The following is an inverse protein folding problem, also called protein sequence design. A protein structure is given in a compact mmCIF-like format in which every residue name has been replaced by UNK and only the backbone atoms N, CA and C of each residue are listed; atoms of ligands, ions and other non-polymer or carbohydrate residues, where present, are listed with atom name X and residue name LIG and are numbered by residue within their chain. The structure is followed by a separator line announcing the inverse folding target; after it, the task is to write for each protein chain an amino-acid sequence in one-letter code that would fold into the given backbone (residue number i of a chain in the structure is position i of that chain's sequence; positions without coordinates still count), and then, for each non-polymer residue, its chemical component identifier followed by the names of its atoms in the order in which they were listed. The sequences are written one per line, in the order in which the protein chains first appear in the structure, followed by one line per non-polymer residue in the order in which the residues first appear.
data_IF_338276325429
#
_entry.id   IF_338276325429
#
_cell.length_a   1.000
_cell.length_b   1.000
_cell.length_c   1.000
_cell.angle_alpha   90.00
_cell.angle_beta   90.00
_cell.angle_gamma   90.00
#
_symmetry.space_group_name_H-M   'P 1'
#
loop_
_entity.id
_entity.type
_entity.pdbx_description
1 polymer ?
#
# COMPACT_ATOMS: atom_id res chain seq x y z
N UNK A 1 -9.03 86.22 4.72
CA UNK A 1 -8.59 85.49 6.17
C UNK A 1 -9.62 84.34 5.93
N UNK A 2 -9.01 83.07 5.80
CA UNK A 2 -9.96 81.65 5.73
C UNK A 2 -10.73 80.99 4.86
N UNK A 3 -10.14 80.42 4.11
CA UNK A 3 -10.78 79.89 3.18
C UNK A 3 -10.99 78.11 3.77
N UNK A 4 -12.21 77.74 3.54
CA UNK A 4 -12.48 76.29 3.78
C UNK A 4 -12.97 75.62 2.60
N UNK A 5 -13.17 74.30 2.60
CA UNK A 5 -14.07 73.28 1.65
C UNK A 5 -13.32 73.21 0.46
N UNK A 6 -12.43 72.11 0.23
CA UNK A 6 -12.85 71.06 -1.06
C UNK A 6 -12.88 69.79 -0.73
N UNK A 7 -14.25 69.30 -1.29
CA UNK A 7 -14.24 67.79 -1.43
C UNK A 7 -13.01 66.96 -2.03
N UNK A 8 -12.83 65.49 -1.61
CA UNK A 8 -12.74 64.58 -2.85
C UNK A 8 -12.15 62.94 -2.20
N UNK A 9 -13.25 62.08 -2.07
CA UNK A 9 -13.50 60.72 -2.41
C UNK A 9 -12.77 59.73 -1.02
N UNK A 10 -13.82 59.20 -0.14
CA UNK A 10 -12.86 57.80 0.23
C UNK A 10 -14.04 56.46 -0.18
N UNK A 11 -13.43 55.55 -0.72
CA UNK A 11 -14.06 54.49 -1.81
C UNK A 11 -13.78 53.19 -0.53
N UNK A 12 -14.90 52.38 -0.26
CA UNK A 12 -14.90 50.98 0.16
C UNK A 12 -15.11 50.68 1.32
N UNK A 13 -15.97 49.87 1.90
CA UNK A 13 -16.30 49.60 3.16
C UNK A 13 -15.52 48.30 3.80
N UNK A 14 -15.03 48.35 5.58
CA UNK A 14 -14.89 47.60 6.11
C UNK A 14 -14.95 46.27 6.10
N UNK A 15 -14.36 44.85 6.54
CA UNK A 15 -14.76 43.86 6.70
C UNK A 15 -13.63 43.44 7.27
N UNK A 16 -13.78 43.09 8.77
CA UNK A 16 -12.85 42.38 9.64
C UNK A 16 -13.69 41.13 9.73
N UNK A 17 -12.74 40.29 9.01
CA UNK A 17 -12.94 38.66 9.19
C UNK A 17 -11.78 38.29 9.31
N UNK A 18 -11.67 37.76 10.68
CA UNK A 18 -11.33 36.77 11.56
C UNK A 18 -9.94 35.97 11.13
N UNK A 19 -8.42 36.45 11.78
CA UNK A 19 -7.25 35.98 11.59
C UNK A 19 -7.87 34.53 12.68
N UNK A 20 -7.74 33.61 11.55
CA UNK A 20 -7.92 32.36 12.42
C UNK A 20 -6.23 31.86 12.51
N UNK A 21 -6.07 31.91 13.77
CA UNK A 21 -4.82 31.07 13.66
C UNK A 21 -4.62 30.26 14.07
N UNK A 22 -3.56 29.66 12.76
CA UNK A 22 -3.38 28.44 12.28
C UNK A 22 -2.81 27.62 13.13
N UNK A 23 -3.07 27.26 14.07
CA UNK A 23 -2.94 25.85 15.03
C UNK A 23 -3.87 24.43 14.15
N UNK A 24 -2.85 24.30 12.93
CA UNK A 24 -3.03 22.70 12.53
C UNK A 24 -3.04 22.00 13.42
N UNK A 25 -4.41 21.47 14.26
CA UNK A 25 -4.62 20.03 14.69
C UNK A 25 -4.19 19.31 13.38
N UNK A 26 -3.36 18.37 14.03
CA UNK A 26 -2.75 16.86 13.73
C UNK A 26 -3.76 16.23 13.49
N UNK A 27 -4.60 16.67 12.44
CA UNK A 27 -5.59 15.36 12.56
C UNK A 27 -4.95 14.17 11.83
N UNK A 28 -4.82 13.30 12.66
CA UNK A 28 -3.95 11.99 13.20
C UNK A 28 -5.17 11.25 11.81
N UNK A 29 -4.41 11.08 10.75
CA UNK A 29 -5.31 10.01 9.76
C UNK A 29 -4.99 8.83 10.88
N UNK A 30 -5.69 8.16 10.42
CA UNK A 30 -6.00 6.97 11.43
C UNK A 30 -5.12 5.84 11.39
N UNK A 31 -4.04 5.95 12.50
CA UNK A 31 -2.96 5.15 11.97
C UNK A 31 -3.77 3.69 12.38
N UNK A 32 -4.03 3.07 11.80
CA UNK A 32 -4.75 1.52 11.81
C UNK A 32 -3.60 0.53 11.00
N UNK A 33 -2.48 -0.07 11.90
CA UNK A 33 -1.82 -0.63 11.26
C UNK A 33 -1.54 -1.59 13.11
N UNK A 34 -0.42 -2.58 12.65
CA UNK A 34 -0.10 -3.62 13.56
C UNK A 34 1.60 -3.46 13.29
N UNK A 35 2.17 -3.20 14.41
CA UNK A 35 3.46 -2.58 14.83
C UNK A 35 4.41 -3.40 15.82
N UNK A 36 5.26 -4.25 14.52
CA UNK A 36 6.33 -4.81 15.66
C UNK A 36 6.91 -3.66 16.15
N UNK A 37 7.88 -3.38 17.42
CA UNK A 37 8.99 -3.07 17.41
C UNK A 37 10.34 -3.98 17.73
N UNK A 38 10.70 -4.55 17.10
CA UNK A 38 12.23 -4.95 17.33
C UNK A 38 13.19 -3.78 17.74
N UNK A 39 14.00 -4.31 19.14
CA UNK A 39 14.90 -3.06 19.81
C UNK A 39 16.10 -4.13 20.20
N UNK A 40 17.05 -3.24 19.76
CA UNK A 40 18.64 -4.25 20.05
C UNK A 40 18.92 -4.06 21.35
N UNK A 41 18.81 -5.21 22.04
CA UNK A 41 19.46 -5.70 23.76
C UNK A 41 20.81 -6.08 23.59
N UNK A 42 21.78 -5.97 22.79
CA UNK A 42 23.05 -6.97 22.86
C UNK A 42 24.18 -6.28 23.72
N UNK A 43 25.16 -6.78 24.05
CA UNK A 43 25.97 -6.09 24.46
C UNK A 43 27.03 -4.43 23.77
N UNK A 44 26.97 -4.58 22.78
CA UNK A 44 27.06 -3.11 21.98
C UNK A 44 26.30 -2.60 21.67
N UNK A 45 25.10 -2.02 22.62
CA UNK A 45 24.17 -1.04 22.91
C UNK A 45 24.67 -0.92 24.23
N UNK A 46 24.63 -1.79 25.37
CA UNK A 46 25.27 -2.07 26.57
C UNK A 46 23.70 -1.25 27.35
N UNK A 47 23.68 -1.35 29.07
CA UNK A 47 22.70 -1.21 29.64
C UNK A 47 22.00 0.10 29.83
N UNK A 48 23.44 1.17 29.57
CA UNK A 48 22.66 2.15 29.69
C UNK A 48 22.28 2.94 28.13
N UNK A 49 22.69 2.80 27.13
CA UNK A 49 21.47 2.86 26.61
C UNK A 49 20.21 2.49 25.72
N UNK A 50 20.28 0.71 26.25
CA UNK A 50 19.19 0.06 26.16
C UNK A 50 18.30 1.14 26.66
N UNK A 51 18.33 1.32 28.44
CA UNK A 51 17.50 1.90 29.11
C UNK A 51 17.23 3.77 28.00
N UNK A 52 17.72 4.55 27.18
CA UNK A 52 17.34 5.35 26.76
C UNK A 52 16.44 4.93 25.67
N UNK A 53 16.91 3.74 24.92
CA UNK A 53 15.98 2.82 23.60
C UNK A 53 14.16 2.89 24.10
N UNK A 54 14.52 2.20 25.46
CA UNK A 54 13.12 2.23 26.01
C UNK A 54 12.50 3.23 26.53
N UNK A 55 12.94 4.36 26.97
CA UNK A 55 12.37 5.55 27.29
C UNK A 55 12.08 6.54 25.59
N UNK A 56 12.77 6.36 24.68
CA UNK A 56 12.21 6.38 23.03
C UNK A 56 11.08 5.66 22.96
N UNK A 57 11.47 4.73 22.72
CA UNK A 57 9.67 3.75 22.41
C UNK A 57 8.86 3.71 22.90
N UNK A 58 9.08 4.40 24.63
CA UNK A 58 7.44 4.57 25.38
C UNK A 58 7.04 6.18 24.98
N UNK A 59 7.98 6.61 24.91
CA UNK A 59 7.21 8.06 24.27
C UNK A 59 7.06 7.77 22.48
N UNK A 60 7.12 7.01 22.04
CA UNK A 60 6.91 6.73 20.81
C UNK A 60 5.05 6.12 20.57
N UNK A 61 5.16 5.43 21.65
CA UNK A 61 3.97 4.45 21.86
C UNK A 61 3.26 5.21 22.37
N UNK A 62 3.39 6.31 23.37
CA UNK A 62 2.16 7.09 23.62
C UNK A 62 1.46 8.22 23.23
N UNK A 63 2.25 8.81 22.41
CA UNK A 63 1.86 9.34 21.18
C UNK A 63 1.32 8.88 19.95
N UNK A 64 1.33 7.51 19.43
CA UNK A 64 0.77 6.84 18.72
C UNK A 64 -0.42 6.48 19.22
N UNK A 65 -1.15 6.35 20.54
CA UNK A 65 -2.48 5.99 20.59
C UNK A 65 -3.02 5.06 20.73
N UNK A 66 -2.48 3.75 20.89
CA UNK A 66 -2.67 2.55 21.24
C UNK A 66 -3.94 2.01 21.50
N UNK A 67 -4.63 1.56 21.24
CA UNK A 67 -5.85 1.15 21.97
C UNK A 67 -7.09 0.05 20.54
N UNK A 68 -8.27 -0.10 20.67
CA UNK A 68 -8.61 -1.42 19.85
C UNK A 68 -9.15 -0.73 18.47
N UNK A 69 -9.52 0.70 18.39
CA UNK A 69 -9.38 1.17 17.11
C UNK A 69 -7.95 1.88 15.99
N UNK A 70 -6.91 2.19 16.81
CA UNK A 70 -5.79 2.23 16.77
C UNK A 70 -4.55 1.76 16.34
N UNK A 71 -3.45 1.80 16.71
CA UNK A 71 -1.97 1.08 15.89
C UNK A 71 -2.31 -0.50 17.33
N UNK A 72 -1.98 -1.37 17.07
CA UNK A 72 -1.81 -2.71 17.55
C UNK A 72 0.17 -2.47 18.00
N UNK A 73 0.68 -2.69 19.41
CA UNK A 73 1.98 -2.43 19.41
C UNK A 73 2.42 -4.21 20.47
N UNK A 74 3.54 -4.40 19.67
CA UNK A 74 4.05 -5.68 20.42
C UNK A 74 5.61 -5.70 20.06
N UNK A 75 6.49 -6.28 21.19
CA UNK A 75 8.06 -6.20 21.10
C UNK A 75 8.20 -7.14 21.09
N UNK A 76 9.52 -6.91 20.35
CA UNK A 76 10.35 -8.45 20.51
C UNK A 76 11.98 -7.87 20.78
N UNK A 77 12.45 -8.36 21.37
CA UNK A 77 14.15 -7.94 21.89
C UNK A 77 15.05 -8.91 20.64
N UNK A 78 15.89 -8.26 20.20
CA UNK A 78 17.66 -8.38 19.43
C UNK A 78 18.26 -8.64 20.37
N UNK A 79 18.93 -10.29 19.99
CA UNK A 79 19.96 -10.52 21.63
C UNK A 79 20.63 -11.69 20.09
N UNK A 80 21.21 -12.41 21.32
CA UNK A 80 22.06 -13.82 20.84
C UNK A 80 20.96 -14.66 19.74
N UNK A 81 19.49 -14.77 20.62
CA UNK A 81 18.37 -14.94 19.72
C UNK A 81 17.06 -14.38 20.24
N UNK A 82 16.36 -13.67 19.02
CA UNK A 82 15.22 -13.30 19.52
C UNK A 82 14.17 -13.55 20.15
N UNK A 83 13.55 -12.56 21.10
CA UNK A 83 12.58 -13.21 22.35
C UNK A 83 11.56 -12.32 22.04
N UNK A 84 10.23 -12.47 21.58
CA UNK A 84 9.07 -11.87 21.96
C UNK A 84 8.74 -11.73 23.63
N UNK A 85 8.81 -10.51 23.67
CA UNK A 85 8.51 -10.15 25.00
C UNK A 85 6.91 -10.00 25.30
N UNK A 86 6.02 -9.55 24.22
CA UNK A 86 4.78 -9.38 23.81
C UNK A 86 4.03 -9.30 22.93
N UNK A 87 2.98 -10.01 22.14
CA UNK A 87 2.11 -9.58 21.06
C UNK A 87 1.45 -8.56 20.87
N UNK A 88 0.85 -8.35 19.54
CA UNK A 88 -0.22 -7.24 19.88
C UNK A 88 -1.19 -7.14 20.36
N UNK A 89 -1.56 -8.17 20.80
CA UNK A 89 -2.90 -8.13 21.74
C UNK A 89 -2.90 -8.06 23.14
N UNK A 90 -1.55 -8.02 23.57
CA UNK A 90 -1.80 -8.35 25.02
C UNK A 90 -1.68 -6.81 25.71
N UNK A 91 -1.02 -5.70 24.56
CA UNK A 91 -2.07 -4.23 25.94
C UNK A 91 -2.82 -3.22 24.80
N UNK A 92 -4.05 -3.43 24.80
CA UNK A 92 -5.06 -2.64 24.94
C UNK A 92 -5.51 -0.91 25.23
N UNK A 93 -4.57 -1.15 26.52
CA UNK A 93 -4.83 0.17 26.98
C UNK A 93 -2.99 1.27 27.04
N UNK A 94 -2.58 2.63 26.40
CA UNK A 94 -1.69 3.22 26.58
C UNK A 94 -0.57 2.95 27.89
N UNK A 95 -1.35 3.00 28.82
CA UNK A 95 -0.33 3.02 30.23
C UNK A 95 -0.06 1.33 30.01
N UNK A 96 -0.45 0.86 29.91
CA UNK A 96 -0.10 -1.08 30.35
C UNK A 96 1.18 -1.19 29.93
N UNK A 97 0.67 -0.14 28.52
CA UNK A 97 1.88 -0.97 27.87
C UNK A 97 3.00 -0.22 27.73
N UNK A 98 3.10 1.18 28.66
CA UNK A 98 4.03 1.89 28.65
C UNK A 98 4.84 1.60 30.19
N UNK A 99 4.00 0.46 31.08
CA UNK A 99 4.40 -0.20 31.88
C UNK A 99 5.44 -1.26 31.77
N UNK A 100 5.00 -2.07 30.76
CA UNK A 100 5.41 -3.35 29.98
C UNK A 100 6.98 -2.90 29.50
N UNK A 101 6.95 -1.88 28.54
CA UNK A 101 8.18 -1.39 28.26
C UNK A 101 9.10 -0.90 29.04
N UNK A 102 8.99 -0.28 30.35
CA UNK A 102 9.73 0.05 31.09
C UNK A 102 10.50 -1.18 31.77
N UNK A 103 9.83 -2.18 31.98
CA UNK A 103 10.44 -3.67 33.02
C UNK A 103 11.07 -4.19 32.05
N UNK A 104 11.62 -3.88 31.08
CA UNK A 104 12.25 -4.85 29.72
C UNK A 104 13.08 -4.88 30.55
N UNK A 105 13.55 -6.17 30.72
CA UNK A 105 15.14 -6.52 30.79
C UNK A 105 16.31 -6.26 29.85
N UNK A 106 17.00 -6.22 30.24
CA UNK A 106 18.56 -6.20 29.01
C UNK A 106 18.84 -7.32 28.98
N UNK A 107 19.42 -8.11 27.56
CA UNK A 107 19.48 -9.56 27.55
C UNK A 107 21.07 -9.43 27.28
N UNK A 108 21.82 -8.69 26.71
CA UNK A 108 22.88 -8.99 26.76
C UNK A 108 23.55 -9.52 25.29
N UNK A 109 24.84 -10.06 24.79
CA UNK A 109 24.74 -10.81 23.63
C UNK A 109 25.08 -10.07 22.12
N UNK A 110 25.23 -11.35 21.21
CA UNK A 110 25.34 -10.89 19.88
C UNK A 110 24.10 -9.63 19.40
N UNK A 111 24.70 -8.70 18.06
CA UNK A 111 23.40 -8.12 17.29
C UNK A 111 22.93 -8.66 16.47
N UNK A 112 22.22 -10.01 16.54
CA UNK A 112 21.44 -10.81 15.69
C UNK A 112 20.26 -10.52 15.07
N UNK A 113 20.45 -9.19 14.39
CA UNK A 113 19.05 -8.37 13.92
C UNK A 113 18.78 -9.29 12.74
N UNK A 114 19.17 -9.76 11.97
CA UNK A 114 18.51 -10.59 10.95
C UNK A 114 17.72 -11.78 11.39
N UNK A 115 18.30 -12.50 12.24
CA UNK A 115 16.67 -13.47 13.11
C UNK A 115 16.22 -12.78 13.69
N UNK A 116 16.12 -11.63 14.26
CA UNK A 116 15.27 -10.80 14.95
C UNK A 116 13.92 -10.89 13.88
N UNK A 117 14.74 -10.08 13.06
CA UNK A 117 13.49 -9.59 11.42
C UNK A 117 13.08 -10.90 10.41
N UNK A 118 13.77 -12.29 11.08
CA UNK A 118 13.19 -13.05 10.16
C UNK A 118 11.95 -13.71 11.20
N UNK A 119 12.20 -14.28 12.87
CA UNK A 119 11.36 -14.68 13.55
C UNK A 119 10.22 -13.70 13.46
N UNK A 120 10.46 -12.44 13.53
CA UNK A 120 9.19 -11.31 13.36
C UNK A 120 8.34 -11.69 12.20
N UNK A 121 8.97 -11.87 11.27
CA UNK A 121 8.42 -12.55 9.73
C UNK A 121 7.52 -13.65 10.00
N UNK A 122 8.08 -14.26 10.20
CA UNK A 122 7.53 -15.74 10.59
C UNK A 122 6.30 -15.84 10.89
N UNK A 123 5.91 -15.39 12.07
CA UNK A 123 5.12 -15.56 13.11
C UNK A 123 4.51 -14.44 13.95
N UNK A 124 5.00 -13.46 13.90
CA UNK A 124 4.47 -12.43 14.50
C UNK A 124 2.95 -11.70 14.44
N UNK A 125 2.96 -11.66 13.05
CA UNK A 125 1.96 -10.92 12.26
C UNK A 125 0.67 -11.83 11.84
N UNK A 126 0.89 -13.19 12.33
CA UNK A 126 -0.11 -14.18 12.32
C UNK A 126 -1.13 -13.68 12.95
N UNK A 127 -2.49 -14.42 12.38
CA UNK A 127 -3.79 -13.42 13.35
C UNK A 127 -3.94 -14.69 14.63
N UNK A 128 -2.76 -15.58 15.19
CA UNK A 128 -3.31 -16.36 16.26
C UNK A 128 -2.59 -15.43 17.02
N UNK A 129 -1.58 -14.59 16.89
CA UNK A 129 -0.52 -13.68 17.17
C UNK A 129 -1.17 -12.43 17.43
N UNK A 130 -2.53 -11.92 17.02
CA UNK A 130 -3.10 -10.90 17.39
C UNK A 130 -3.15 -9.67 15.95
N UNK A 131 -2.56 -10.13 14.75
CA UNK A 131 -1.96 -9.68 13.60
C UNK A 131 -3.42 -9.25 12.92
N UNK A 132 -4.09 -8.51 12.36
CA UNK A 132 -5.44 -8.10 11.85
C UNK A 132 -5.41 -8.05 10.11
N UNK A 133 -6.09 -8.89 9.68
CA UNK A 133 -6.23 -9.00 7.97
C UNK A 133 -6.75 -7.33 7.32
N UNK A 134 -6.05 -7.48 6.45
CA UNK A 134 -6.11 -5.92 5.83
C UNK A 134 -5.42 -4.75 6.22
N UNK A 135 -5.05 -4.71 7.51
CA UNK A 135 -4.19 -3.78 7.89
C UNK A 135 -2.66 -3.85 7.62
N UNK A 136 -1.93 -2.58 7.85
CA UNK A 136 -0.56 -2.73 7.43
C UNK A 136 0.20 -3.26 8.40
N UNK A 137 1.22 -4.16 7.96
CA UNK A 137 2.40 -4.30 9.02
C UNK A 137 3.80 -3.99 9.16
N UNK A 138 4.03 -3.09 10.17
CA UNK A 138 5.32 -2.84 10.11
C UNK A 138 5.95 -3.07 11.27
N UNK A 139 7.43 -3.09 10.59
CA UNK A 139 8.54 -3.58 11.83
C UNK A 139 9.00 -2.54 11.74
N UNK A 140 9.10 -1.90 13.03
CA UNK A 140 10.06 -0.61 13.14
C UNK A 140 11.68 -1.56 13.75
N UNK A 141 12.48 -1.69 13.64
CA UNK A 141 13.53 -2.20 13.77
C UNK A 141 14.49 -1.31 14.18
N UNK A 142 14.96 -1.14 15.37
CA UNK A 142 16.01 0.07 16.35
C UNK A 142 17.38 -0.68 16.24
N UNK A 143 18.32 -0.20 15.88
CA UNK A 143 19.51 -0.38 15.51
C UNK A 143 20.65 0.57 16.34
N UNK A 144 21.93 0.03 17.14
CA UNK A 144 22.68 0.98 17.35
C UNK A 144 23.96 0.25 17.07
N UNK A 145 24.59 0.94 15.45
CA UNK A 145 25.66 0.57 14.56
C UNK A 145 25.09 -0.48 13.65
N UNK A 146 25.44 -1.59 13.54
CA UNK A 146 25.28 -2.66 12.71
C UNK A 146 24.93 -3.86 12.91
N UNK A 147 24.24 -4.98 12.50
CA UNK A 147 24.19 -6.33 12.91
C UNK A 147 25.36 -6.98 12.85
N UNK A 148 24.52 -8.03 13.30
CA UNK A 148 26.11 -9.22 13.82
C UNK A 148 26.26 -10.24 12.53
N UNK A 149 25.00 -10.64 12.22
CA UNK A 149 24.51 -11.44 11.05
C UNK A 149 23.67 -10.69 9.62
N UNK A 150 23.74 -11.68 9.14
CA UNK A 150 23.25 -11.04 7.46
C UNK A 150 21.36 -10.59 7.27
N UNK A 151 20.93 -9.68 6.61
CA UNK A 151 19.56 -9.65 6.62
C UNK A 151 19.00 -9.46 5.42
N UNK A 152 19.88 -10.75 4.71
CA UNK A 152 19.17 -10.46 3.34
C UNK A 152 17.92 -11.65 3.17
N UNK A 153 18.42 -12.51 3.62
CA UNK A 153 17.39 -13.58 3.85
C UNK A 153 15.80 -13.39 4.64
N UNK A 154 16.44 -12.64 5.66
CA UNK A 154 15.36 -11.78 6.10
C UNK A 154 14.42 -11.19 6.05
N UNK A 155 14.94 -10.00 5.27
CA UNK A 155 14.25 -9.09 4.71
C UNK A 155 13.76 -9.39 3.27
N UNK A 156 14.27 -10.56 2.60
CA UNK A 156 13.09 -10.47 1.65
C UNK A 156 12.09 -11.76 2.11
N UNK A 157 11.77 -12.68 2.76
CA UNK A 157 10.81 -12.96 3.98
C UNK A 157 9.84 -11.55 4.36
N UNK A 158 10.38 -10.87 4.78
CA UNK A 158 9.98 -9.76 5.38
C UNK A 158 8.74 -8.58 4.33
N UNK A 159 9.35 -9.26 3.31
CA UNK A 159 8.40 -8.31 1.74
C UNK A 159 7.73 -9.09 1.19
N UNK A 160 8.46 -10.27 0.91
CA UNK A 160 7.33 -11.28 0.46
C UNK A 160 5.98 -11.28 1.93
N UNK A 161 6.66 -11.17 2.63
CA UNK A 161 5.44 -11.63 3.80
C UNK A 161 4.55 -10.21 3.66
N UNK A 162 4.57 -9.77 3.16
CA UNK A 162 3.68 -7.73 2.71
C UNK A 162 4.09 -7.15 4.40
N UNK A 163 5.31 -7.03 4.84
CA UNK A 163 5.62 -6.56 6.24
C UNK A 163 6.72 -5.25 5.60
N UNK A 164 6.26 -4.18 5.94
CA UNK A 164 7.34 -2.87 6.31
C UNK A 164 8.17 -2.74 6.49
N UNK A 165 9.22 -2.79 6.61
CA UNK A 165 10.64 -3.18 7.92
C UNK A 165 11.12 -1.46 7.32
N UNK A 166 10.99 -0.65 8.68
CA UNK A 166 11.70 -0.01 9.12
C UNK A 166 12.65 0.61 9.80
N UNK A 167 14.24 1.17 9.11
CA UNK A 167 15.01 0.33 9.63
C UNK A 167 15.59 2.15 10.75
N UNK A 168 15.68 2.08 12.25
CA UNK A 168 15.64 3.47 12.84
C UNK A 168 17.11 3.33 13.43
N UNK A 169 18.54 3.92 12.65
CA UNK A 169 19.18 3.10 13.44
C UNK A 169 19.81 5.43 14.13
N UNK A 170 20.23 4.65 15.33
CA UNK A 170 20.21 5.93 16.12
C UNK A 170 22.53 5.56 16.16
N UNK A 171 22.63 6.68 16.24
CA UNK A 171 24.27 6.91 16.19
C UNK A 171 24.97 6.04 15.51
N UNK A 172 25.22 6.62 13.89
CA UNK A 172 25.50 5.97 12.83
C UNK A 172 26.95 5.36 13.41
N UNK A 173 27.72 4.33 12.37
CA UNK A 173 28.95 3.71 12.97
C UNK A 173 29.81 5.04 12.53
N UNK A 174 31.36 5.31 13.21
CA UNK A 174 31.98 6.30 12.95
C UNK A 174 32.63 6.29 11.69
N UNK A 175 33.00 7.36 10.79
CA UNK A 175 34.48 6.82 9.40
C UNK A 175 35.25 5.48 9.71
N UNK A 176 35.82 5.73 10.90
CA UNK A 176 36.78 4.52 11.86
C UNK A 176 36.15 3.26 11.52
N UNK A 177 34.74 2.90 12.46
CA UNK A 177 34.03 1.86 12.35
C UNK A 177 33.32 1.54 11.20
N UNK A 178 33.33 1.50 9.99
CA UNK A 178 33.02 1.43 8.79
C UNK A 178 33.84 -0.03 8.44
N UNK A 179 34.86 0.54 8.62
CA UNK A 179 35.90 -1.09 8.06
C UNK A 179 35.27 -2.53 9.28
N UNK A 180 34.51 -2.32 9.79
CA UNK A 180 34.17 -3.24 10.96
C UNK A 180 33.21 -3.51 10.56
N UNK A 181 32.13 -2.97 9.69
CA UNK A 181 30.16 -3.21 9.21
C UNK A 181 31.10 -4.52 8.05
N UNK A 182 30.15 -5.23 8.38
CA UNK A 182 30.03 -7.05 7.16
C UNK A 182 30.33 -6.33 6.04
N UNK A 183 28.58 -6.12 5.93
CA UNK A 183 27.68 -5.84 4.84
C UNK A 183 27.39 -3.77 4.82
N UNK A 184 27.83 -3.13 4.38
CA UNK A 184 27.70 -1.83 4.14
C UNK A 184 26.45 -1.53 3.92
N UNK A 185 25.66 -2.30 2.55
CA UNK A 185 24.38 -1.84 2.46
C UNK A 185 23.13 -2.31 3.14
N UNK A 186 23.18 -2.96 4.25
CA UNK A 186 22.44 -4.03 5.05
C UNK A 186 21.11 -2.60 4.89
N UNK A 187 21.18 -1.89 5.26
CA UNK A 187 20.26 -0.70 5.47
C UNK A 187 19.28 -0.94 4.08
N UNK A 188 19.58 -0.68 3.18
CA UNK A 188 19.04 -0.62 1.85
C UNK A 188 18.42 -1.61 1.33
N UNK A 189 19.14 -2.93 2.09
CA UNK A 189 18.31 -4.28 1.30
C UNK A 189 17.49 -4.77 2.68
N UNK A 190 17.70 -4.00 3.80
CA UNK A 190 16.56 -4.48 5.08
C UNK A 190 15.07 -3.76 4.27
N UNK A 191 15.24 -2.69 4.27
CA UNK A 191 13.84 -1.78 3.53
C UNK A 191 12.89 -2.38 2.18
N UNK A 192 12.07 -2.13 2.36
CA UNK A 192 11.22 -2.41 1.11
C UNK A 192 11.51 -1.57 -0.38
N UNK A 193 12.24 -0.69 -0.18
CA UNK A 193 12.49 0.32 -1.00
C UNK A 193 13.82 1.28 -0.73
N UNK A 194 15.11 1.15 -1.32
CA UNK A 194 15.69 2.63 -1.10
C UNK A 194 15.16 3.79 -1.74
N UNK A 195 14.46 4.35 -1.03
CA UNK A 195 14.02 5.94 -1.66
C UNK A 195 14.37 6.94 -0.35
N UNK A 196 15.07 6.38 0.67
CA UNK A 196 15.02 7.27 1.95
C UNK A 196 13.85 7.47 2.95
N UNK A 197 12.83 6.84 3.07
CA UNK A 197 11.68 6.80 3.25
C UNK A 197 11.30 5.84 4.80
N UNK A 198 12.25 4.27 4.08
CA UNK A 198 12.52 3.66 5.47
C UNK A 198 13.04 3.52 6.56
N UNK A 199 14.44 4.15 5.69
CA UNK A 199 15.61 4.39 6.59
C UNK A 199 15.34 6.07 7.31
N UNK A 200 15.29 5.51 8.75
CA UNK A 200 15.23 6.75 9.76
C UNK A 200 16.75 7.03 9.97
N UNK A 201 17.67 7.64 10.01
CA UNK A 201 18.70 7.73 10.94
C UNK A 201 18.86 9.10 11.81
N UNK A 202 18.99 8.77 13.29
CA UNK A 202 19.07 9.87 14.28
C UNK A 202 20.43 10.03 14.90
N UNK A 203 20.94 11.39 14.79
CA UNK A 203 22.40 11.56 14.98
C UNK A 203 22.83 11.37 16.11
N UNK A 204 21.74 11.43 17.45
CA UNK A 204 22.32 10.79 18.72
C UNK A 204 21.11 10.60 19.54
N UNK A 205 21.19 9.48 20.59
CA UNK A 205 20.69 9.06 21.91
C UNK A 205 20.21 9.82 22.44
N UNK A 206 20.63 11.09 22.61
CA UNK A 206 20.29 12.46 23.36
C UNK A 206 19.31 13.46 22.60
N UNK A 207 18.66 13.00 21.27
CA UNK A 207 18.34 13.87 20.38
C UNK A 207 16.59 13.36 19.80
N UNK A 208 16.81 12.04 20.15
CA UNK A 208 16.11 10.68 20.01
C UNK A 208 14.37 11.89 20.31
N UNK A 209 14.39 12.46 21.49
CA UNK A 209 12.96 13.15 21.54
C UNK A 209 12.18 13.78 20.15
N UNK A 210 13.44 14.71 19.74
CA UNK A 210 12.95 15.61 18.42
C UNK A 210 12.73 14.67 17.05
N UNK A 211 12.93 13.16 16.88
CA UNK A 211 12.54 12.63 16.03
C UNK A 211 11.06 11.64 16.04
N UNK A 212 10.39 11.62 17.20
CA UNK A 212 9.18 11.13 17.48
C UNK A 212 8.08 11.39 16.73
N UNK A 213 7.75 12.87 16.55
CA UNK A 213 6.61 13.32 15.68
C UNK A 213 7.03 12.82 14.23
N UNK A 214 7.84 13.64 13.77
CA UNK A 214 8.26 12.72 12.49
C UNK A 214 8.50 11.59 11.85
N UNK A 215 8.77 10.76 12.45
CA UNK A 215 8.69 9.56 12.88
C UNK A 215 7.29 8.87 13.03
N UNK A 216 6.43 9.18 13.46
CA UNK A 216 5.34 8.91 13.53
C UNK A 216 4.35 9.02 12.48
N UNK A 217 4.73 9.99 11.92
CA UNK A 217 4.00 10.95 10.26
C UNK A 217 4.53 9.93 9.21
N UNK A 218 5.72 9.58 9.38
CA UNK A 218 6.51 8.39 8.26
C UNK A 218 5.34 6.92 8.59
N UNK A 219 5.13 6.88 10.22
CA UNK A 219 4.86 5.06 9.53
C UNK A 219 3.27 5.35 10.04
N UNK A 220 2.83 6.15 9.88
CA UNK A 220 1.40 6.27 9.85
C UNK A 220 0.90 6.72 8.60
N UNK A 221 2.04 7.07 7.60
CA UNK A 221 1.87 7.36 5.87
C UNK A 221 1.14 6.12 5.29
N UNK A 222 -0.10 5.58 5.27
CA UNK A 222 -0.43 4.52 4.84
C UNK A 222 0.12 4.54 2.96
N UNK A 223 0.17 5.76 2.39
CA UNK A 223 0.29 5.45 1.03
C UNK A 223 1.96 5.74 0.85
N UNK A 224 2.46 5.50 1.81
CA UNK A 224 4.01 5.42 1.82
C UNK A 224 4.58 3.72 2.39
N UNK A 225 3.52 3.10 2.58
CA UNK A 225 3.61 1.85 3.23
C UNK A 225 3.61 0.53 1.82
N UNK A 226 4.67 0.21 1.01
CA UNK A 226 4.97 0.17 -0.35
C UNK A 226 4.58 -1.23 -0.08
N UNK A 227 5.28 -2.02 0.73
CA UNK A 227 5.63 -3.27 1.09
C UNK A 227 3.86 -4.36 1.86
N UNK A 228 3.37 -3.50 2.61
CA UNK A 228 2.11 -4.02 2.65
C UNK A 228 1.80 -4.68 1.98
N UNK A 229 1.17 -5.94 2.24
CA UNK A 229 -0.32 -6.56 1.43
C UNK A 229 -1.44 -5.82 1.40
N UNK A 230 -1.50 -5.08 0.75
CA UNK A 230 -2.88 -4.43 0.70
C UNK A 230 -4.03 -5.24 -0.52
N UNK A 231 -4.71 -4.15 -0.64
CA UNK A 231 -5.29 -4.25 -2.17
C UNK A 231 -4.69 -3.12 -3.22
N UNK A 232 -4.26 -2.49 -2.30
CA UNK A 232 -3.65 -1.16 -2.65
C UNK A 232 -2.30 -1.32 -4.34
N UNK A 233 -1.68 -2.29 -3.28
CA UNK A 233 -0.53 -2.91 -3.65
C UNK A 233 -0.20 -4.56 -3.97
N UNK A 234 -1.00 -5.13 -3.92
CA UNK A 234 -1.06 -6.76 -4.05
C UNK A 234 -2.02 -7.63 -4.91
N UNK A 235 -2.18 -6.59 -6.38
CA UNK A 235 -3.12 -6.88 -7.29
C UNK A 235 -2.60 -6.99 -8.55
N UNK A 236 -2.85 -8.07 -9.15
CA UNK A 236 -2.60 -7.76 -10.59
C UNK A 236 -3.91 -7.55 -11.15
N UNK A 237 -4.22 -6.54 -12.15
CA UNK A 237 -5.23 -5.92 -12.75
C UNK A 237 -5.47 -6.18 -13.90
N UNK A 238 -5.56 -6.69 -14.45
CA UNK A 238 -5.88 -6.94 -15.98
C UNK A 238 -7.36 -6.15 -16.79
N UNK A 239 -6.87 -5.39 -17.65
CA UNK A 239 -8.42 -4.39 -18.28
C UNK A 239 -8.32 -5.14 -19.49
N UNK A 240 -9.91 -5.80 -19.70
CA UNK A 240 -10.12 -6.49 -21.28
C UNK A 240 -11.19 -4.74 -21.54
N UNK A 241 -10.70 -4.74 -22.66
CA UNK A 241 -10.95 -3.45 -23.42
C UNK A 241 -11.77 -3.42 -24.59
N UNK A 242 -13.07 -3.37 -25.24
CA UNK A 242 -14.26 -3.56 -26.16
C UNK A 242 -13.61 -2.18 -26.71
N UNK A 243 -13.14 -2.50 -28.45
CA UNK A 243 -12.74 -1.56 -29.55
C UNK A 243 -13.45 -1.92 -30.58
N UNK A 244 -14.69 -2.27 -30.19
CA UNK A 244 -15.13 -2.79 -31.29
C UNK A 244 -16.45 -0.96 -32.32
N UNK A 245 -16.29 -1.07 -33.20
CA UNK A 245 -17.02 -0.74 -34.08
C UNK A 245 -18.38 0.36 -33.26
N UNK A 246 -19.29 -0.34 -32.31
CA UNK A 246 -20.15 0.59 -31.93
C UNK A 246 -19.96 0.94 -30.40
N UNK A 247 -18.70 0.90 -29.88
CA UNK A 247 -18.03 2.29 -29.04
C UNK A 247 -17.82 3.69 -29.68
N UNK A 248 -17.11 3.47 -30.71
CA UNK A 248 -16.61 4.95 -31.24
C UNK A 248 -15.07 5.41 -30.67
N UNK A 249 -14.68 6.03 -31.45
CA UNK A 249 -13.46 7.13 -31.00
C UNK A 249 -13.77 7.77 -29.83
N UNK A 250 -14.66 8.31 -29.86
CA UNK A 250 -14.65 9.36 -28.73
C UNK A 250 -15.07 9.37 -27.42
N UNK A 251 -15.90 7.37 -27.33
CA UNK A 251 -15.97 7.04 -26.27
C UNK A 251 -15.13 6.16 -26.06
N UNK A 252 -14.31 5.83 -26.74
CA UNK A 252 -13.07 5.00 -26.35
C UNK A 252 -12.03 5.55 -25.31
N UNK A 253 -12.12 7.00 -25.83
CA UNK A 253 -11.46 7.77 -24.77
C UNK A 253 -11.87 7.84 -23.55
N UNK A 254 -13.31 8.01 -23.27
CA UNK A 254 -13.96 7.77 -22.12
C UNK A 254 -13.84 6.01 -21.61
N UNK A 255 -13.52 5.24 -22.18
CA UNK A 255 -13.51 3.93 -21.31
C UNK A 255 -11.77 4.21 -21.22
N UNK A 256 -10.92 4.70 -21.70
CA UNK A 256 -9.83 4.62 -21.14
C UNK A 256 -9.31 5.72 -19.85
N UNK A 257 -9.79 6.66 -19.81
CA UNK A 257 -10.13 7.54 -18.82
C UNK A 257 -10.86 6.92 -17.27
N UNK A 258 -11.81 6.00 -17.86
CA UNK A 258 -11.88 5.29 -16.46
C UNK A 258 -11.22 4.38 -16.02
N UNK A 259 -10.84 3.80 -16.79
CA UNK A 259 -9.56 2.63 -16.75
C UNK A 259 -8.44 3.25 -15.95
N UNK A 260 -7.85 4.21 -16.41
CA UNK A 260 -6.78 4.90 -15.90
C UNK A 260 -7.46 5.99 -14.34
N UNK A 261 -8.88 6.15 -14.33
CA UNK A 261 -9.49 6.81 -12.62
C UNK A 261 -8.84 5.22 -12.00
N UNK A 262 -9.12 3.99 -12.55
CA UNK A 262 -9.20 3.27 -11.69
C UNK A 262 -7.76 2.61 -11.37
N UNK A 263 -7.01 2.71 -12.42
CA UNK A 263 -5.36 2.35 -12.22
C UNK A 263 -4.84 3.37 -11.05
N UNK A 264 -5.14 4.52 -11.12
CA UNK A 264 -4.49 6.14 -10.24
C UNK A 264 -4.43 5.35 -8.53
N UNK A 265 -6.07 4.60 -8.67
CA UNK A 265 -5.90 4.15 -7.18
C UNK A 265 -5.18 3.44 -6.60
N UNK A 266 -4.33 2.33 -7.26
CA UNK A 266 -3.38 1.42 -6.74
C UNK A 266 -2.08 2.14 -7.20
N UNK A 267 -0.91 1.26 -6.07
CA UNK A 267 0.29 1.59 -5.90
C UNK A 267 0.89 0.80 -6.41
N UNK A 268 0.81 1.22 -8.61
CA UNK A 268 1.99 0.45 -9.80
C UNK A 268 3.19 0.47 -9.08
N UNK A 269 3.80 -0.73 -8.82
CA UNK A 269 4.85 -0.66 -8.65
C UNK A 269 5.80 -2.20 -9.13
N UNK A 270 7.54 -2.16 -9.14
CA UNK A 270 8.01 -3.75 -9.66
C UNK A 270 7.54 -4.62 -8.04
N UNK A 271 7.45 -4.39 -6.65
CA UNK A 271 6.76 -4.95 -5.72
C UNK A 271 5.13 -4.67 -5.40
N UNK A 272 4.47 -3.78 -5.87
CA UNK A 272 3.34 -3.12 -5.88
C UNK A 272 2.54 -3.82 -6.57
N UNK A 273 0.75 -3.49 -6.95
CA UNK A 273 0.05 -3.41 -7.76
C UNK A 273 1.05 -3.54 -9.41
N UNK A 274 0.33 -4.52 -10.23
CA UNK A 274 0.64 -5.11 -11.79
C UNK A 274 -0.54 -4.70 -12.42
N UNK A 275 -0.53 -3.71 -13.60
CA UNK A 275 -1.64 -3.51 -14.50
C UNK A 275 -1.26 -4.37 -15.83
N UNK A 276 -2.24 -4.24 -16.38
CA UNK A 276 -1.78 -4.94 -18.25
C UNK A 276 -3.38 -4.66 -18.45
N UNK A 277 -3.29 -4.61 -20.00
CA UNK A 277 -4.77 -3.85 -21.24
C UNK A 277 -4.30 -5.12 -22.12
N UNK A 278 -5.22 -5.35 -22.21
CA UNK A 278 -5.97 -6.24 -23.65
C UNK A 278 -7.04 -5.32 -24.48
N UNK A 279 -7.25 -5.25 -25.49
CA UNK A 279 -8.16 -4.62 -26.37
C UNK A 279 -8.38 -5.67 -27.22
N UNK A 280 -9.82 -5.76 -26.86
CA UNK A 280 -10.42 -7.11 -28.45
C UNK A 280 -11.66 -6.25 -29.32
N UNK A 281 -11.41 -6.88 -30.35
CA UNK A 281 -12.87 -6.86 -31.52
C UNK A 281 -13.15 -8.41 -32.00
N UNK A 282 -13.02 -8.80 -33.06
CA UNK A 282 -12.74 -9.93 -33.59
C UNK A 282 -11.49 -10.85 -33.04
N UNK A 283 -10.67 -9.70 -32.52
CA UNK A 283 -9.07 -10.07 -32.77
C UNK A 283 -9.28 -9.80 -31.13
N UNK A 284 -7.88 -10.35 -30.56
CA UNK A 284 -7.79 -9.94 -29.55
C UNK A 284 -5.86 -9.18 -29.70
N UNK A 285 -5.78 -8.44 -29.28
CA UNK A 285 -4.31 -7.43 -28.87
C UNK A 285 -4.30 -7.47 -27.63
N UNK A 286 -2.83 -7.81 -26.77
CA UNK A 286 -1.91 -7.36 -25.28
C UNK A 286 -1.53 -6.17 -25.66
N UNK A 287 -1.73 -5.12 -25.41
CA UNK A 287 -1.25 -3.64 -25.34
C UNK A 287 -0.23 -3.35 -24.19
N UNK A 288 -0.67 -4.26 -23.68
CA UNK A 288 1.07 -4.48 -22.60
C UNK A 288 0.60 -5.25 -21.51
N UNK A 289 2.12 -6.18 -21.38
CA UNK A 289 1.57 -7.12 -20.02
C UNK A 289 1.65 -6.67 -18.59
N UNK A 290 1.42 -7.29 -17.25
CA UNK A 290 1.90 -6.99 -15.71
C UNK A 290 3.01 -6.32 -15.88
N UNK A 291 4.00 -6.93 -16.25
CA UNK A 291 5.33 -7.01 -15.89
C UNK A 291 5.59 -5.50 -16.49
N UNK A 292 5.39 -4.74 -17.66
CA UNK A 292 5.87 -4.25 -18.37
C UNK A 292 6.13 -2.72 -18.02
N UNK A 293 5.37 -2.59 -17.26
CA UNK A 293 5.43 -1.28 -16.19
C UNK A 293 5.36 -1.38 -14.72
N UNK A 294 6.30 -0.59 -14.31
CA UNK A 294 6.35 -0.58 -12.77
C UNK A 294 6.23 0.50 -12.23
N UNK A 295 6.05 1.71 -12.82
CA UNK A 295 5.90 2.80 -12.48
C UNK A 295 4.40 3.51 -12.53
N UNK A 296 3.69 3.64 -12.06
CA UNK A 296 2.37 4.26 -11.77
C UNK A 296 1.89 5.78 -13.39
N UNK A 297 2.87 6.56 -13.22
CA UNK A 297 2.55 7.50 -14.77
C UNK A 297 2.90 7.08 -15.96
N UNK A 298 3.42 6.04 -15.95
CA UNK A 298 3.79 5.34 -16.84
C UNK A 298 3.25 4.52 -17.91
N UNK A 299 2.25 3.55 -17.09
CA UNK A 299 1.09 2.89 -16.65
C UNK A 299 0.30 3.33 -17.30
N UNK A 300 -0.09 4.43 -16.51
CA UNK A 300 -1.16 6.06 -17.14
C UNK A 300 -0.93 5.97 -18.44
N UNK A 301 -0.35 6.21 -18.80
CA UNK A 301 -0.01 7.32 -20.12
C UNK A 301 -0.07 6.24 -20.65
N UNK A 302 0.57 4.58 -20.80
CA UNK A 302 1.04 3.87 -21.79
C UNK A 302 -1.15 3.47 -21.92
N UNK A 303 -1.88 3.64 -21.15
CA UNK A 303 -3.22 2.89 -21.29
C UNK A 303 -3.85 4.13 -21.68
N UNK A 304 -3.56 5.17 -21.54
CA UNK A 304 -3.93 6.68 -22.62
C UNK A 304 -3.72 6.35 -23.51
N UNK A 305 -2.58 5.92 -24.00
CA UNK A 305 -2.26 6.01 -25.46
C UNK A 305 -2.69 4.42 -26.59
N UNK A 306 -3.67 3.81 -25.62
CA UNK A 306 -4.14 2.68 -26.71
C UNK A 306 -4.98 3.00 -27.62
N UNK A 307 -4.36 2.78 -29.20
CA UNK A 307 -5.37 3.36 -30.54
C UNK A 307 -6.19 2.38 -30.05
N UNK A 308 -7.66 2.87 -30.29
CA UNK A 308 -8.82 2.89 -30.97
C UNK A 308 -8.91 1.52 -32.18
N UNK A 309 -9.13 0.56 -32.15
CA UNK A 309 -9.02 -0.75 -32.92
C UNK A 309 -10.79 -0.12 -33.91
N UNK A 310 -11.53 -1.29 -34.38
CA UNK A 310 -12.81 -1.04 -35.20
C UNK A 310 -13.27 -2.85 -35.72
N UNK A 311 -14.53 -3.26 -34.90
CA UNK A 311 -14.78 -4.38 -35.37
C UNK A 311 -15.78 -4.97 -34.68
N UNK A 312 -16.39 -6.21 -34.82
CA UNK A 312 -16.98 -6.32 -34.22
C UNK A 312 -16.53 -6.91 -32.06
N UNK A 313 -17.45 -7.94 -31.58
CA UNK A 313 -17.23 -8.07 -30.20
C UNK A 313 -17.69 -9.58 -29.75
N UNK A 314 -16.10 -9.75 -29.70
CA UNK A 314 -15.99 -11.51 -29.21
C UNK A 314 -15.29 -11.33 -28.33
N UNK A 315 -16.22 -11.34 -26.74
CA UNK A 315 -15.79 -10.89 -25.69
C UNK A 315 -15.63 -12.52 -25.08
N UNK A 316 -15.81 -13.26 -24.91
CA UNK A 316 -15.33 -14.51 -24.89
C UNK A 316 -14.04 -15.50 -25.49
N UNK A 317 -13.99 -15.12 -26.69
CA UNK A 317 -12.82 -15.32 -26.96
C UNK A 317 -11.74 -14.54 -26.38
N UNK A 318 -12.46 -13.10 -25.93
CA UNK A 318 -11.17 -12.03 -25.34
C UNK A 318 -11.18 -12.52 -23.71
N UNK A 319 -11.89 -12.83 -22.95
CA UNK A 319 -11.42 -13.58 -21.83
C UNK A 319 -10.52 -14.62 -22.17
N UNK A 320 -11.13 -15.38 -22.67
CA UNK A 320 -9.78 -17.00 -23.02
C UNK A 320 -8.21 -16.27 -23.35
N UNK A 321 -8.61 -15.32 -24.19
CA UNK A 321 -7.03 -15.35 -24.49
C UNK A 321 -6.50 -14.15 -23.75
N UNK A 322 -6.84 -13.86 -22.62
CA UNK A 322 -6.80 -12.52 -21.55
C UNK A 322 -6.03 -13.73 -20.40
N UNK A 323 -6.85 -14.72 -20.27
CA UNK A 323 -6.31 -15.20 -18.91
C UNK A 323 -5.20 -16.77 -19.41
N UNK A 324 -4.93 -16.50 -20.79
CA UNK A 324 -3.48 -17.37 -21.69
C UNK A 324 -2.37 -16.70 -21.72
N UNK A 325 -2.98 -15.14 -22.06
CA UNK A 325 -1.66 -14.44 -22.59
C UNK A 325 -1.28 -13.42 -21.12
N UNK A 326 -2.53 -12.38 -20.80
CA UNK A 326 -2.36 -11.64 -19.67
C UNK A 326 -1.66 -12.46 -18.39
N UNK A 327 -2.31 -13.27 -18.20
CA UNK A 327 -2.13 -13.88 -16.55
C UNK A 327 -2.11 -14.80 -16.60
N UNK A 328 -1.29 -15.42 -18.00
CA UNK A 328 -0.01 -16.80 -17.56
C UNK A 328 0.85 -16.95 -16.67
N UNK A 329 1.15 -15.73 -15.98
CA UNK A 329 2.66 -15.94 -15.44
C UNK A 329 2.67 -14.37 -14.33
N UNK A 330 1.57 -14.97 -13.72
CA UNK A 330 1.50 -13.53 -12.04
C UNK A 330 2.25 -13.47 -11.08
N UNK A 331 2.99 -12.43 -10.71
CA UNK A 331 3.76 -11.94 -9.61
C UNK A 331 2.69 -12.43 -8.31
N UNK A 332 3.40 -12.48 -6.99
CA UNK A 332 2.32 -12.74 -5.95
C UNK A 332 1.38 -11.33 -5.74
N UNK A 333 -0.15 -12.32 -5.49
CA UNK A 333 -1.18 -11.05 -5.61
C UNK A 333 -2.06 -11.45 -6.13
N UNK A 334 -3.59 -11.38 -5.44
CA UNK A 334 -4.95 -11.58 -6.12
C UNK A 334 -5.15 -11.10 -7.85
N UNK A 335 -5.48 -11.81 -8.45
CA UNK A 335 -5.60 -11.59 -10.10
C UNK A 335 -7.32 -10.82 -10.12
N UNK A 336 -7.54 -10.31 -10.46
CA UNK A 336 -8.85 -9.18 -11.21
C UNK A 336 -8.54 -8.52 -12.69
N UNK A 337 -9.71 -9.06 -13.11
CA UNK A 337 -10.42 -8.76 -14.13
C UNK A 337 -11.57 -7.80 -14.86
N UNK A 338 -10.75 -6.51 -15.30
CA UNK A 338 -12.41 -5.23 -15.43
C UNK A 338 -12.60 -5.89 -16.77
N UNK A 339 -13.62 -6.33 -17.23
CA UNK A 339 -14.44 -6.19 -18.35
C UNK A 339 -14.97 -5.12 -19.04
N UNK A 340 -14.85 -3.96 -19.61
CA UNK A 340 -15.71 -3.36 -19.92
C UNK A 340 -16.69 -3.36 -21.92
N UNK A 341 -17.62 -3.77 -21.57
CA UNK A 341 -18.01 -3.47 -23.19
C UNK A 341 -19.63 -3.09 -23.28
N UNK A 342 -20.27 -2.58 -24.34
CA UNK A 342 -20.96 -1.64 -24.93
C UNK A 342 -21.55 -2.66 -25.37
N UNK A 343 -21.56 -3.63 -25.90
CA UNK A 343 -22.36 -4.74 -26.69
C UNK A 343 -22.44 -6.35 -26.65
N UNK A 344 -23.66 -6.69 -27.16
CA UNK A 344 -23.77 -8.13 -26.83
C UNK A 344 -22.03 -8.77 -27.71
N UNK A 345 -21.98 -10.02 -27.19
CA UNK A 345 -21.02 -10.52 -27.70
C UNK A 345 -21.59 -11.54 -28.98
N UNK A 346 -20.91 -11.98 -29.61
CA UNK A 346 -20.74 -13.15 -30.85
C UNK A 346 -20.83 -14.03 -30.26
N UNK A 347 -20.06 -14.46 -29.74
CA UNK A 347 -19.60 -15.79 -28.84
C UNK A 347 -20.31 -15.81 -27.78
N UNK A 348 -20.08 -17.34 -26.82
CA UNK A 348 -20.63 -17.48 -25.43
C UNK A 348 -19.42 -17.26 -24.46
N UNK A 349 -19.96 -16.04 -23.83
CA UNK A 349 -19.13 -15.70 -22.63
C UNK A 349 -19.35 -16.64 -21.10
N UNK A 350 -20.05 -17.44 -21.24
CA UNK A 350 -20.14 -18.18 -19.86
C UNK A 350 -19.18 -19.38 -19.62
N UNK A 351 -18.72 -19.80 -20.48
CA UNK A 351 -17.50 -20.67 -20.54
C UNK A 351 -16.61 -20.02 -20.33
N UNK A 352 -15.69 -19.15 -21.08
CA UNK A 352 -14.34 -18.94 -21.03
C UNK A 352 -14.65 -17.80 -19.52
N UNK A 353 -15.80 -17.62 -19.12
CA UNK A 353 -15.51 -16.61 -17.41
C UNK A 353 -15.38 -17.57 -16.17
N UNK A 354 -16.66 -18.47 -16.70
CA UNK A 354 -16.33 -20.15 -15.41
C UNK A 354 -14.79 -20.51 -15.60
N UNK A 355 -14.09 -20.94 -16.83
CA UNK A 355 -12.65 -21.04 -16.70
C UNK A 355 -11.77 -20.19 -16.08
N UNK A 356 -12.07 -18.90 -16.27
CA UNK A 356 -11.39 -18.12 -15.73
C UNK A 356 -11.83 -17.87 -13.90
N UNK A 357 -12.62 -17.71 -13.78
CA UNK A 357 -12.83 -18.01 -12.30
C UNK A 357 -12.35 -19.45 -11.26
N UNK A 358 -12.16 -19.97 -12.23
CA UNK A 358 -11.89 -21.58 -11.97
C UNK A 358 -9.92 -21.38 -11.65
N UNK A 359 -9.70 -20.44 -11.97
CA UNK A 359 -8.04 -20.06 -12.12
C UNK A 359 -7.70 -18.66 -11.41
N UNK A 360 -8.87 -18.87 -10.09
CA UNK A 360 -8.71 -17.68 -9.02
C UNK A 360 -8.69 -16.22 -9.70
N UNK A 361 -9.15 -15.88 -10.94
CA UNK A 361 -9.21 -14.55 -11.83
C UNK A 361 -11.01 -14.17 -11.14
N UNK A 362 -10.72 -13.13 -10.73
CA UNK A 362 -12.35 -12.02 -10.05
C UNK A 362 -12.79 -11.10 -10.82
N UNK A 363 -13.27 -11.37 -11.83
CA UNK A 363 -13.93 -10.89 -12.49
C UNK A 363 -14.87 -9.21 -12.30
N UNK A 364 -14.75 -8.52 -13.05
CA UNK A 364 -15.77 -6.96 -12.62
C UNK A 364 -16.03 -6.96 -13.78
N UNK A 365 -17.36 -7.00 -14.64
CA UNK A 365 -18.00 -6.68 -16.02
C UNK A 365 -18.62 -5.28 -15.65
N UNK A 366 -18.23 -4.01 -16.73
CA UNK A 366 -18.65 -2.82 -16.68
C UNK A 366 -19.45 -2.61 -18.39
N UNK A 367 -20.74 -2.94 -18.36
CA UNK A 367 -21.35 -2.40 -19.83
C UNK A 367 -22.34 -1.16 -19.79
N UNK A 368 -22.13 -0.60 -20.88
CA UNK A 368 -22.10 0.50 -20.85
C UNK A 368 -23.61 0.31 -22.28
N UNK A 369 -24.03 1.59 -22.77
CA UNK A 369 -25.52 1.81 -23.61
C UNK A 369 -26.26 0.67 -23.73
N UNK A 370 -26.07 -0.11 -24.33
CA UNK A 370 -26.96 -1.51 -24.98
C UNK A 370 -26.40 -2.80 -24.39
N UNK A 371 -25.12 -2.89 -23.52
CA UNK A 371 -24.74 -4.26 -23.25
C UNK A 371 -25.39 -4.95 -22.29
N UNK A 372 -25.65 -6.65 -22.85
CA UNK A 372 -27.12 -6.91 -22.01
C UNK A 372 -26.59 -7.66 -20.86
N UNK A 373 -27.30 -7.22 -19.56
CA UNK A 373 -26.99 -7.18 -17.72
C UNK A 373 -26.73 -8.61 -17.40
N UNK A 374 -27.91 -9.05 -18.40
CA UNK A 374 -27.49 -11.13 -18.34
C UNK A 374 -26.26 -11.58 -18.47
N UNK A 375 -25.28 -10.87 -19.37
CA UNK A 375 -24.74 -11.44 -20.44
C UNK A 375 -23.16 -10.88 -19.07
N UNK A 376 -23.06 -9.49 -18.88
CA UNK A 376 -22.51 -9.18 -17.77
C UNK A 376 -22.49 -10.22 -16.52
N UNK A 377 -23.77 -10.26 -16.20
CA UNK A 377 -23.84 -11.07 -14.96
C UNK A 377 -23.12 -12.66 -15.05
N UNK A 378 -23.63 -13.01 -16.04
CA UNK A 378 -22.66 -14.17 -16.40
C UNK A 378 -21.44 -13.96 -16.27
N UNK A 379 -20.63 -13.19 -17.02
CA UNK A 379 -19.67 -13.27 -17.15
C UNK A 379 -18.60 -12.80 -15.25
N UNK A 380 -18.93 -11.60 -14.59
CA UNK A 380 -18.78 -11.00 -13.58
C UNK A 380 -18.34 -12.44 -12.21
N UNK A 381 -18.06 -12.43 -11.38
CA UNK A 381 -17.64 -12.85 -9.89
C UNK A 381 -19.30 -12.82 -9.11
N UNK A 382 -18.56 -13.93 -8.36
CA UNK A 382 -19.85 -13.54 -7.11
C UNK A 382 -19.41 -12.68 -6.32
N UNK A 383 -20.19 -11.87 -5.40
CA UNK A 383 -21.57 -11.72 -5.41
C UNK A 383 -21.89 -10.89 -6.67
N UNK A 384 -23.10 -11.83 -7.62
CA UNK A 384 -23.35 -10.86 -8.97
C UNK A 384 -23.38 -9.27 -8.47
N UNK A 385 -24.05 -9.38 -7.62
CA UNK A 385 -24.45 -7.18 -7.68
C UNK A 385 -23.55 -6.48 -7.30
N UNK A 386 -22.38 -6.70 -6.49
CA UNK A 386 -21.34 -5.63 -6.56
C UNK A 386 -19.95 -6.20 -7.48
N UNK A 387 -20.31 -6.99 -8.56
CA UNK A 387 -19.27 -7.29 -9.67
C UNK A 387 -19.86 -6.51 -11.16
N UNK A 388 -21.09 -6.54 -11.26
CA UNK A 388 -21.58 -6.10 -12.73
C UNK A 388 -22.23 -4.57 -12.49
N UNK A 389 -21.57 -4.15 -12.92
CA UNK A 389 -22.07 -2.74 -13.04
C UNK A 389 -22.59 -2.46 -14.38
N UNK A 390 -23.45 -1.32 -15.04
CA UNK A 390 -24.12 -0.34 -16.10
C UNK A 390 -24.60 0.50 -15.92
N UNK A 391 -24.36 1.37 -17.29
CA UNK A 391 -24.84 2.90 -17.43
C UNK A 391 -25.21 2.61 -18.98
N UNK A 392 -25.62 3.31 -18.79
CA UNK A 392 -26.35 4.23 -20.15
C UNK A 392 -25.78 4.64 -21.34
N UNK A 393 -25.34 5.52 -20.47
CA UNK A 393 -24.05 6.74 -21.54
C UNK A 393 -22.68 6.96 -20.74
N UNK A 394 -21.68 6.50 -21.78
CA UNK A 394 -20.29 6.66 -21.76
C UNK A 394 -19.72 7.41 -20.08
N UNK A 395 -20.14 8.59 -19.97
CA UNK A 395 -19.78 9.70 -19.36
C UNK A 395 -20.02 8.72 -18.17
N UNK A 396 -20.78 8.06 -17.56
CA UNK A 396 -21.61 7.65 -16.37
C UNK A 396 -20.25 6.67 -15.78
N UNK A 397 -19.47 6.47 -16.86
CA UNK A 397 -18.53 5.50 -16.13
C UNK A 397 -17.21 5.88 -15.22
N UNK A 398 -17.59 7.28 -14.58
CA UNK A 398 -16.61 7.57 -13.73
C UNK A 398 -17.49 7.51 -12.39
N UNK A 399 -18.21 7.16 -12.18
CA UNK A 399 -18.95 7.11 -10.74
C UNK A 399 -18.96 5.71 -10.79
N UNK A 400 -18.15 4.46 -11.47
CA UNK A 400 -17.99 3.24 -10.83
C UNK A 400 -16.71 3.19 -10.84
N UNK A 401 -15.78 4.33 -10.66
CA UNK A 401 -14.40 4.11 -10.05
C UNK A 401 -13.90 3.52 -8.23
N UNK A 402 -14.62 4.81 -8.09
CA UNK A 402 -14.68 4.51 -6.26
C UNK A 402 -15.95 2.60 -6.11
N UNK A 403 -16.05 2.43 -6.47
CA UNK A 403 -17.38 1.17 -6.38
C UNK A 403 -16.75 -0.32 -6.94
N UNK A 404 -16.01 0.08 -7.62
CA UNK A 404 -14.85 -1.12 -8.29
C UNK A 404 -13.63 -1.26 -7.10
N UNK A 405 -13.20 -0.10 -7.13
CA UNK A 405 -12.18 -0.51 -6.42
C UNK A 405 -12.24 -0.76 -5.18
N UNK A 406 -13.34 -0.45 -4.29
CA UNK A 406 -14.13 -0.52 -3.20
C UNK A 406 -14.26 -2.32 -3.40
N UNK A 407 -14.59 -3.18 -4.34
CA UNK A 407 -15.30 -4.17 -4.96
C UNK A 407 -13.77 -4.71 -4.52
N UNK A 408 -12.89 -4.83 -5.56
CA UNK A 408 -11.75 -5.00 -5.62
C UNK A 408 -10.70 -5.16 -4.26
N UNK A 409 -11.33 -4.38 -3.34
CA UNK A 409 -10.57 -4.20 -2.25
C UNK A 409 -10.91 -5.22 -0.91
N UNK A 410 -12.71 -4.90 -0.90
CA UNK A 410 -13.20 -6.08 -0.24
C UNK A 410 -13.41 -7.13 -0.36
N UNK A 411 -12.87 -8.29 -2.18
CA UNK A 411 -12.46 -9.34 -2.33
C UNK A 411 -11.43 -9.62 -1.93
N UNK A 412 -10.04 -8.67 -1.94
CA UNK A 412 -8.84 -9.02 -1.38
C UNK A 412 -8.72 -9.16 0.12
N UNK A 413 -9.22 -8.98 0.65
CA UNK A 413 -9.89 -9.07 2.10
C UNK A 413 -10.31 -10.41 2.67
N UNK A 414 -11.83 -10.33 2.04
CA UNK A 414 -12.34 -11.92 1.89
C UNK A 414 -11.79 -13.23 1.63
N UNK A 415 -11.32 -13.14 0.30
CA UNK A 415 -10.50 -14.73 0.38
C UNK A 415 -9.06 -14.51 0.84
N UNK A 416 -8.75 -13.83 1.67
CA UNK A 416 -7.89 -13.65 2.39
C UNK A 416 -7.43 -14.95 3.45
#
# INVERSE_FOLDING_TARGET
MWLDTIFLRFSGPSTITSVLTNTSKLKSANCQMDIAMVIDSSSNIGQRRFNLQKNFIAKLAAMLRVGPIGPHIGLIQASDSPRTEFLLTNYTQPKELLFAIKELAYLGGDSNTGKAIMHTAETFFSQENGGRRGHPRVMMVLIDGWPSDDLDQAAMLARESGINVFLVSVAKPAPEELSMVRDKDFMKKAVCKDNGFFSYPIPSWFSTTKHIRPLIQRLCSLDGLLCSKTCYNSVNIGFLIDGSSSVGDGNFQLVLEFLAGIARSFEISDVGAHIGAVQFTYEQRLEFGLSDYSNKDDAINALRRISYMSGGTSTGSAISYTTQNLFRRTGPGRNFLIVVTDGQSYDDVRGPAMAAHKQGITIFSVGVAWAPLDDLKAMSSEPKDSHTFFTREFSGLSEFVPLVVRGICKDFTENN
#
